data_IF_604905573836
#
_entry.id   IF_604905573836
#
_cell.length_a   1.000
_cell.length_b   1.000
_cell.length_c   1.000
_cell.angle_alpha   90.00
_cell.angle_beta   90.00
_cell.angle_gamma   90.00
#
_symmetry.space_group_name_H-M   'P 1'
#
loop_
_entity.id
_entity.type
_entity.pdbx_description
1 polymer ?
#
# COMPACT_ATOMS: atom_id res chain seq x y z
N UNK A 1 5.88 0.12 -26.40
CA UNK A 1 5.18 0.09 -27.98
C UNK A 1 4.30 -1.30 -27.78
N UNK A 2 4.60 -2.12 -27.06
CA UNK A 2 2.88 -3.15 -27.12
C UNK A 2 1.88 -2.73 -25.60
N UNK A 3 2.47 -2.60 -24.91
CA UNK A 3 1.67 -2.00 -23.08
C UNK A 3 1.06 -0.74 -23.62
N UNK A 4 -0.39 -0.71 -23.42
CA UNK A 4 -0.94 0.13 -22.58
C UNK A 4 -1.45 0.73 -21.57
N UNK A 5 -1.26 1.71 -21.13
CA UNK A 5 -1.69 2.17 -19.49
C UNK A 5 -2.21 3.39 -19.04
N UNK A 6 -3.06 2.95 -18.26
CA UNK A 6 -4.37 4.25 -17.65
C UNK A 6 -4.13 4.39 -16.01
N UNK A 7 -4.35 5.29 -15.90
CA UNK A 7 -4.85 5.34 -14.23
C UNK A 7 -5.72 4.12 -13.72
N UNK A 8 -5.50 3.85 -12.66
CA UNK A 8 -6.47 2.87 -12.15
C UNK A 8 -7.30 3.52 -11.25
N UNK A 9 -8.76 3.27 -11.03
CA UNK A 9 -9.60 3.69 -10.31
C UNK A 9 -9.28 4.60 -9.10
N UNK A 10 -8.46 3.78 -7.80
CA UNK A 10 -8.05 4.11 -6.90
C UNK A 10 -7.12 5.81 -7.11
N UNK A 11 -6.30 5.69 -8.02
CA UNK A 11 -5.37 6.34 -8.24
C UNK A 11 -5.85 8.24 -8.54
N UNK A 12 -7.07 7.74 -8.81
CA UNK A 12 -7.61 9.54 -8.71
C UNK A 12 -7.91 9.87 -7.25
N UNK A 13 -8.14 8.89 -6.59
CA UNK A 13 -8.31 9.75 -4.94
C UNK A 13 -7.02 10.07 -4.28
N UNK A 14 -5.76 9.34 -5.61
CA UNK A 14 -4.36 10.76 -4.53
C UNK A 14 -4.19 12.22 -5.96
N UNK A 15 -5.22 12.05 -6.52
CA UNK A 15 -4.96 13.16 -7.31
C UNK A 15 -6.47 14.10 -7.25
N UNK A 16 -7.71 13.97 -6.85
CA UNK A 16 -8.35 14.79 -6.22
C UNK A 16 -7.78 16.09 -5.26
N UNK A 17 -8.57 16.99 -6.52
CA UNK A 17 -8.68 18.39 -5.54
C UNK A 17 -6.90 19.27 -5.87
N UNK A 18 -6.24 18.64 -6.68
CA UNK A 18 -4.67 18.97 -7.31
C UNK A 18 -4.53 20.49 -7.73
N UNK A 19 -6.13 20.47 -8.74
CA UNK A 19 -6.01 21.95 -9.58
C UNK A 19 -6.97 23.18 -8.47
N UNK A 20 -7.22 22.95 -7.18
CA UNK A 20 -8.03 23.67 -6.30
C UNK A 20 -6.81 24.22 -5.18
N UNK A 21 -5.65 24.57 -5.64
CA UNK A 21 -4.24 24.95 -4.83
C UNK A 21 -4.21 24.51 -3.56
N UNK A 22 -4.45 22.85 -3.51
CA UNK A 22 -4.37 22.10 -1.93
C UNK A 22 -2.97 21.87 -1.76
N UNK A 23 -2.11 22.04 -2.40
CA UNK A 23 -0.65 21.63 -2.64
C UNK A 23 0.40 22.09 -3.28
N UNK A 24 1.52 22.58 -3.16
CA UNK A 24 2.64 22.83 -3.45
C UNK A 24 3.12 22.65 -4.70
N UNK A 25 3.61 23.73 -5.66
CA UNK A 25 4.12 23.27 -6.94
C UNK A 25 5.45 23.57 -6.99
N UNK A 26 6.23 22.97 -7.92
CA UNK A 26 7.90 23.66 -8.39
C UNK A 26 7.98 23.68 -9.97
N UNK A 27 8.88 24.50 -10.06
CA UNK A 27 9.35 24.48 -11.88
C UNK A 27 9.55 22.94 -11.70
N UNK A 28 9.32 22.28 -12.84
CA UNK A 28 10.31 20.96 -13.32
C UNK A 28 11.69 21.36 -13.51
N UNK A 29 12.37 20.09 -13.49
CA UNK A 29 13.90 20.43 -14.03
C UNK A 29 14.24 21.13 -15.57
N UNK A 30 13.85 21.50 -16.23
CA UNK A 30 13.73 22.84 -17.24
C UNK A 30 13.05 23.90 -17.23
N UNK A 31 12.65 24.19 -16.23
CA UNK A 31 11.52 25.23 -15.87
C UNK A 31 10.74 25.32 -16.91
N UNK A 32 10.09 24.78 -17.36
CA UNK A 32 9.21 25.11 -18.84
C UNK A 32 7.31 24.58 -18.17
N UNK A 33 7.53 23.72 -17.20
CA UNK A 33 6.38 23.40 -16.63
C UNK A 33 6.04 23.30 -15.34
N UNK A 34 4.98 22.92 -14.28
CA UNK A 34 5.06 23.48 -12.69
C UNK A 34 4.94 21.49 -12.69
N UNK A 35 5.29 20.79 -11.61
CA UNK A 35 4.92 19.39 -11.07
C UNK A 35 4.61 19.72 -9.49
N UNK A 36 3.98 18.51 -9.13
CA UNK A 36 3.36 19.00 -7.24
C UNK A 36 4.32 18.59 -6.61
N UNK A 37 4.72 18.82 -5.19
CA UNK A 37 5.83 18.54 -4.58
C UNK A 37 5.07 17.18 -3.93
N UNK A 38 4.27 17.36 -3.49
CA UNK A 38 3.89 16.11 -2.79
C UNK A 38 2.12 16.14 -3.69
N UNK A 39 1.21 15.14 -3.71
CA UNK A 39 0.33 14.71 -4.02
C UNK A 39 -1.25 14.87 -3.19
N UNK A 40 -2.29 15.43 -3.05
CA UNK A 40 -3.27 15.41 -2.43
C UNK A 40 -3.88 14.51 -1.04
N UNK A 41 -3.56 13.09 -1.90
CA UNK A 41 -3.72 11.97 -1.01
C UNK A 41 -4.95 11.71 -0.27
N UNK A 42 -6.20 11.51 -0.54
CA UNK A 42 -7.29 11.04 0.24
C UNK A 42 -7.55 9.96 1.04
N UNK A 43 -6.21 8.66 0.72
CA UNK A 43 -5.97 7.82 1.64
C UNK A 43 -4.74 7.69 1.68
N UNK A 44 -4.26 7.21 3.12
CA UNK A 44 -2.90 7.13 3.55
C UNK A 44 -1.76 5.79 3.09
N UNK A 45 -1.65 6.29 1.28
CA UNK A 45 -0.80 5.51 0.68
C UNK A 45 0.51 4.72 1.13
N UNK A 46 1.11 5.34 1.98
CA UNK A 46 2.65 4.37 2.19
C UNK A 46 2.16 3.52 3.11
N UNK A 47 0.96 3.50 3.93
CA UNK A 47 0.53 2.18 4.86
C UNK A 47 -0.56 1.38 3.81
N UNK A 48 -0.94 1.69 3.11
CA UNK A 48 -1.97 0.93 2.02
C UNK A 48 -1.15 0.27 1.17
N UNK A 49 -0.34 0.63 0.35
CA UNK A 49 0.81 0.15 -0.59
C UNK A 49 1.88 -0.41 -0.13
N UNK A 50 2.30 0.14 1.38
CA UNK A 50 3.66 0.23 1.11
C UNK A 50 4.54 0.76 0.92
N UNK A 51 6.34 0.26 0.88
CA UNK A 51 7.32 1.38 0.00
C UNK A 51 8.56 0.61 0.50
N UNK A 52 9.67 -0.05 -0.90
CA UNK A 52 10.76 -0.14 -0.77
C UNK A 52 11.40 0.28 -1.21
N UNK A 53 12.81 0.65 -0.97
CA UNK A 53 13.59 1.10 -1.02
C UNK A 53 15.05 1.26 -0.50
N UNK A 54 16.36 1.25 -1.09
CA UNK A 54 17.55 1.67 -0.82
C UNK A 54 18.01 2.76 -1.41
N UNK A 55 18.59 3.29 -0.38
CA UNK A 55 19.19 4.79 -0.91
C UNK A 55 20.73 4.84 -0.24
N UNK A 56 21.82 5.62 -0.01
CA UNK A 56 22.97 6.15 0.39
C UNK A 56 22.87 6.12 2.30
N UNK A 57 23.23 4.79 2.65
CA UNK A 57 23.36 4.76 4.42
C UNK A 57 21.90 4.56 4.68
N UNK A 58 20.96 4.15 4.17
CA UNK A 58 19.62 4.38 4.42
C UNK A 58 18.82 3.31 3.61
N UNK A 59 17.81 2.34 4.12
CA UNK A 59 16.96 1.98 3.37
C UNK A 59 15.57 2.09 3.73
N UNK A 60 14.35 1.61 3.22
CA UNK A 60 12.81 1.36 3.89
C UNK A 60 12.41 0.65 3.25
N UNK A 61 11.69 -0.07 4.16
CA UNK A 61 10.99 -1.13 3.74
C UNK A 61 9.54 -1.44 4.75
N UNK A 62 8.59 -0.69 3.94
CA UNK A 62 7.31 -0.64 5.14
C UNK A 62 6.05 -1.85 3.79
N UNK A 63 5.64 -2.63 4.87
CA UNK A 63 4.49 -3.82 4.42
C UNK A 63 3.07 -3.30 3.87
N UNK A 64 2.59 -3.47 2.83
CA UNK A 64 1.49 -3.40 2.94
C UNK A 64 0.41 -3.27 3.58
N UNK A 65 -1.22 -3.12 3.47
CA UNK A 65 -1.74 -3.02 4.92
C UNK A 65 -3.51 -3.21 4.33
N UNK A 66 -4.75 -3.30 4.97
CA UNK A 66 -5.76 -3.38 4.47
C UNK A 66 -6.18 -1.99 4.36
N UNK A 67 -6.92 -1.24 3.02
CA UNK A 67 -7.31 -0.15 3.04
C UNK A 67 -8.17 0.22 4.25
N UNK A 68 -8.95 -0.43 4.42
CA UNK A 68 -10.44 -0.66 5.50
C UNK A 68 -9.77 -0.18 6.70
N UNK A 69 -8.70 -0.87 6.67
CA UNK A 69 -8.00 -0.72 8.48
C UNK A 69 -7.57 0.17 8.60
N UNK A 70 -6.54 0.74 7.82
CA UNK A 70 -5.62 1.98 7.91
C UNK A 70 -6.80 3.44 8.19
N UNK A 71 -8.12 3.34 7.19
CA UNK A 71 -9.37 4.22 6.89
C UNK A 71 -9.93 4.31 8.41
N UNK A 72 -9.86 3.20 8.81
CA UNK A 72 -10.52 2.86 10.65
C UNK A 72 -9.62 3.53 11.72
N UNK A 73 -8.11 2.74 11.66
CA UNK A 73 -7.20 3.56 12.00
C UNK A 73 -7.18 5.01 12.46
N UNK A 74 -7.23 5.70 11.31
CA UNK A 74 -7.05 6.93 10.53
C UNK A 74 -8.33 7.70 11.42
N UNK A 75 -9.44 7.44 11.39
CA UNK A 75 -11.10 8.14 12.00
C UNK A 75 -10.72 7.63 13.83
N UNK A 76 -9.92 6.57 13.98
CA UNK A 76 -10.26 6.63 15.23
C UNK A 76 -9.19 7.66 16.28
N UNK A 77 -8.08 7.93 15.53
CA UNK A 77 -6.85 9.32 15.56
C UNK A 77 -8.10 10.59 15.33
N UNK A 78 -8.37 10.27 14.55
CA UNK A 78 -9.51 11.44 14.31
C UNK A 78 -10.22 11.86 15.61
N UNK A 79 -11.08 10.93 15.77
CA UNK A 79 -11.70 11.20 16.77
C UNK A 79 -11.10 10.93 18.57
N UNK A 80 -10.17 10.32 18.66
CA UNK A 80 -9.46 10.30 19.88
C UNK A 80 -7.57 10.47 19.38
N UNK A 81 -7.01 11.52 19.34
CA UNK A 81 -5.73 12.16 19.43
C UNK A 81 -4.87 11.14 20.29
N UNK A 82 -5.35 10.84 21.86
CA UNK A 82 -4.65 10.26 22.72
C UNK A 82 -4.75 8.54 22.73
N UNK A 83 -5.46 8.29 21.26
CA UNK A 83 -5.06 6.47 20.72
C UNK A 83 -3.86 6.00 21.18
N UNK A 84 -4.26 5.05 22.04
CA UNK A 84 -3.13 3.90 21.79
C UNK A 84 -2.62 2.94 20.71
N UNK A 85 -1.53 2.50 20.95
CA UNK A 85 -1.02 2.19 19.87
C UNK A 85 -2.01 0.23 19.97
N UNK A 86 -2.26 0.38 21.56
CA UNK A 86 -3.19 -1.40 21.22
C UNK A 86 -4.37 -1.53 20.79
N UNK A 87 -4.81 0.02 20.83
CA UNK A 87 -6.63 0.19 20.69
C UNK A 87 -6.37 0.56 18.99
N UNK A 88 -5.14 1.20 18.61
CA UNK A 88 -4.84 0.91 17.32
C UNK A 88 -5.02 -0.70 16.56
N UNK A 89 -3.94 -1.36 17.04
CA UNK A 89 -3.82 -2.65 16.88
C UNK A 89 -5.31 -2.91 17.19
N UNK A 90 -6.39 -2.94 17.43
CA UNK A 90 -7.54 -3.75 17.49
C UNK A 90 -8.14 -3.74 15.79
N UNK A 91 -7.85 -2.11 15.44
CA UNK A 91 -8.75 -2.37 14.10
C UNK A 91 -7.39 -2.27 13.00
N UNK A 92 -5.91 -2.35 13.30
CA UNK A 92 -5.20 -3.05 12.52
C UNK A 92 -4.36 -4.11 12.92
N UNK A 93 -4.72 -5.46 12.77
CA UNK A 93 -3.96 -6.49 13.39
C UNK A 93 -2.99 -7.01 13.11
N UNK A 94 -2.99 -6.22 11.33
CA UNK A 94 -1.17 -6.46 11.15
C UNK A 94 -0.95 -6.23 9.52
N UNK A 95 0.32 -6.63 9.08
CA UNK A 95 -0.23 -6.03 7.36
C UNK A 95 -0.48 -6.63 6.47
N UNK A 96 -1.47 -6.89 5.42
CA UNK A 96 -2.44 -7.40 4.70
C UNK A 96 -1.07 -7.60 3.14
N UNK A 97 -0.81 -8.95 3.00
CA UNK A 97 0.20 -8.54 1.96
C UNK A 97 -1.08 -9.02 0.56
N UNK A 98 -0.53 -8.39 -0.51
CA UNK A 98 -1.34 -8.98 -2.12
C UNK A 98 -1.50 -10.15 -2.27
N UNK A 99 -0.11 -11.25 -2.04
CA UNK A 99 0.25 -11.98 -2.41
C UNK A 99 -0.43 -13.73 -1.19
N UNK A 100 -1.22 -12.76 0.16
CA UNK A 100 -1.75 -13.60 0.83
C UNK A 100 -0.79 -14.27 1.97
N UNK A 101 -0.68 -15.55 2.43
CA UNK A 101 0.38 -16.00 3.50
C UNK A 101 -0.16 -16.18 4.56
N UNK A 102 0.15 -16.37 5.79
CA UNK A 102 0.52 -16.68 6.76
C UNK A 102 1.60 -15.75 7.95
N UNK A 103 1.07 -14.43 8.84
CA UNK A 103 2.38 -13.82 9.42
C UNK A 103 2.24 -14.66 10.45
N UNK A 104 2.98 -15.12 11.15
CA UNK A 104 3.37 -15.91 12.14
C UNK A 104 4.43 -15.34 13.39
N UNK A 105 2.72 -15.18 14.20
CA UNK A 105 3.35 -14.39 15.54
C UNK A 105 2.95 -12.97 15.20
N UNK A 106 2.94 -12.12 16.40
CA UNK A 106 2.52 -10.51 16.93
C UNK A 106 3.44 -9.85 17.50
N UNK A 107 5.08 -10.61 18.13
CA UNK A 107 5.55 -9.53 18.32
C UNK A 107 6.19 -8.50 17.74
N UNK A 108 6.73 -9.01 16.38
CA UNK A 108 7.10 -8.33 15.34
C UNK A 108 6.40 -7.34 14.92
N UNK A 109 5.30 -7.56 14.32
CA UNK A 109 4.33 -6.69 14.36
C UNK A 109 4.65 -5.17 15.39
N UNK A 110 3.51 -5.37 16.67
CA UNK A 110 3.92 -4.67 17.88
C UNK A 110 4.99 -3.39 18.08
N UNK A 111 6.29 -4.72 17.69
CA UNK A 111 7.67 -3.54 17.67
C UNK A 111 7.53 -2.74 16.72
N UNK A 112 7.21 -3.33 15.27
CA UNK A 112 7.33 -2.63 14.18
C UNK A 112 6.78 -1.38 14.08
N UNK A 113 5.06 -1.54 15.17
CA UNK A 113 4.41 -0.54 14.93
C UNK A 113 4.94 0.62 16.12
N UNK A 114 5.26 0.72 17.12
CA UNK A 114 5.89 1.06 18.23
C UNK A 114 6.83 1.49 18.02
N UNK A 115 7.85 1.33 16.73
CA UNK A 115 9.34 2.24 16.62
C UNK A 115 9.26 2.43 15.53
N UNK A 116 8.62 1.60 13.92
CA UNK A 116 8.96 1.78 12.85
C UNK A 116 10.05 0.78 12.59
N UNK A 117 10.44 -0.29 13.52
CA UNK A 117 11.09 -1.46 13.00
C UNK A 117 10.99 -2.81 13.53
N UNK A 118 11.01 -3.69 12.77
CA UNK A 118 10.15 -4.81 13.48
C UNK A 118 10.63 -5.96 12.14
N UNK A 119 10.72 -7.42 12.71
CA UNK A 119 10.89 -8.25 11.84
C UNK A 119 9.84 -9.24 11.88
N UNK A 120 8.90 -9.76 11.27
CA UNK A 120 7.50 -10.76 10.99
C UNK A 120 8.39 -11.98 10.16
N UNK A 121 7.85 -12.75 10.44
CA UNK A 121 7.98 -14.13 9.70
C UNK A 121 6.68 -14.33 9.10
N UNK A 122 6.55 -14.57 7.27
CA UNK A 122 5.89 -14.83 6.74
C UNK A 122 6.13 -16.13 6.11
N UNK A 123 4.27 -17.28 5.96
CA UNK A 123 4.85 -18.18 5.34
C UNK A 123 3.75 -18.34 4.36
N UNK A 124 3.92 -19.14 3.44
CA UNK A 124 3.16 -19.72 2.94
C UNK A 124 1.79 -20.48 2.67
N UNK A 125 0.75 -20.48 2.43
CA UNK A 125 -0.82 -20.80 2.83
C UNK A 125 -0.73 -22.10 2.01
N UNK A 126 -0.39 -23.31 3.27
CA UNK A 126 -0.05 -24.85 2.23
C UNK A 126 -1.66 -25.55 2.73
N UNK A 127 -2.03 -26.91 2.15
CA UNK A 127 -3.10 -27.65 2.85
C UNK A 127 -2.49 -28.95 1.93
N UNK A 128 -2.92 -29.83 2.85
CA UNK A 128 -2.51 -31.73 2.37
C UNK A 128 -3.87 -32.51 1.42
N UNK A 129 -3.67 -32.91 0.48
CA UNK A 129 -5.00 -33.56 -0.08
C UNK A 129 -4.04 -34.93 -0.42
N UNK A 130 -5.26 -35.80 -0.30
CA UNK A 130 -5.59 -37.25 -0.73
C UNK A 130 -5.44 -37.15 -2.32
N UNK A 131 -4.90 -38.12 -3.01
CA UNK A 131 -4.72 -38.42 -4.26
C UNK A 131 -5.51 -39.80 -4.24
N UNK A 132 -6.56 -40.07 -5.93
CA UNK A 132 -6.87 -41.09 -6.00
C UNK A 132 -6.00 -42.35 -6.34
N UNK A 133 -4.88 -42.37 -6.40
CA UNK A 133 -3.87 -43.00 -5.82
C UNK A 133 -3.16 -43.53 -4.61
N UNK A 134 -4.09 -42.89 -3.57
CA UNK A 134 -3.57 -43.71 -2.26
C UNK A 134 -2.45 -42.68 -1.61
N UNK A 135 -1.80 -41.80 -2.67
CA UNK A 135 -0.61 -40.76 -2.24
C UNK A 135 -1.51 -39.63 -1.50
N UNK A 136 -0.75 -38.87 -1.09
CA UNK A 136 -0.56 -37.48 -0.45
C UNK A 136 0.21 -36.45 -1.43
N UNK A 137 -0.41 -34.91 -1.60
CA UNK A 137 0.33 -34.13 -2.25
C UNK A 137 0.06 -32.84 -1.01
N UNK A 138 1.51 -31.97 -1.10
CA UNK A 138 0.91 -31.08 -0.42
C UNK A 138 1.20 -29.59 -1.67
N UNK A 139 0.14 -29.26 -1.23
CA UNK A 139 -0.22 -28.04 -2.56
C UNK A 139 0.01 -26.22 -1.77
N UNK A 140 0.65 -26.18 -2.36
CA UNK A 140 0.97 -24.22 -1.89
C UNK A 140 -0.15 -23.80 -2.91
N UNK A 141 -0.90 -22.95 -1.94
CA UNK A 141 -1.88 -22.10 -2.58
C UNK A 141 -1.51 -20.65 -2.38
N UNK A 142 -0.43 -20.58 -1.80
CA UNK A 142 -0.17 -18.44 -1.35
C UNK A 142 1.62 -18.73 -1.21
N UNK A 143 1.95 -17.79 -1.93
CA UNK A 143 3.65 -18.12 -0.88
C UNK A 143 3.69 -16.26 -0.32
N UNK A 144 4.86 -16.34 0.44
CA UNK A 144 4.99 -15.39 1.07
C UNK A 144 5.27 -14.26 0.11
N UNK A 145 5.19 -12.62 0.46
CA UNK A 145 5.61 -11.81 -0.08
C UNK A 145 6.73 -11.23 -0.83
N UNK A 146 6.75 -10.49 -2.22
CA UNK A 146 8.17 -10.17 -2.51
C UNK A 146 9.02 -12.00 -3.23
N UNK A 147 8.41 -13.17 -3.19
CA UNK A 147 8.66 -14.37 -3.03
C UNK A 147 8.51 -14.59 -4.83
N UNK A 148 9.62 -15.26 -5.47
CA UNK A 148 8.96 -15.72 -6.79
C UNK A 148 9.13 -16.76 -7.22
N UNK A 149 7.74 -17.21 -7.66
CA UNK A 149 7.04 -18.57 -7.94
C UNK A 149 7.89 -19.58 -7.98
N UNK A 150 8.69 -19.17 -9.37
CA UNK A 150 9.37 -20.13 -10.19
C UNK A 150 10.86 -20.58 -9.55
N UNK A 151 11.33 -19.60 -9.05
CA UNK A 151 12.34 -19.60 -8.41
C UNK A 151 12.26 -20.78 -6.90
N UNK A 152 11.35 -20.45 -6.47
CA UNK A 152 10.38 -21.27 -5.56
C UNK A 152 10.68 -22.50 -6.07
N UNK A 153 10.05 -22.73 -7.00
CA UNK A 153 9.47 -24.48 -7.27
C UNK A 153 11.04 -24.65 -8.20
N UNK A 154 11.92 -24.26 -8.40
CA UNK A 154 13.30 -24.29 -8.74
C UNK A 154 14.16 -24.70 -7.47
N UNK A 155 13.69 -24.15 -6.75
CA UNK A 155 14.82 -24.03 -5.44
C UNK A 155 14.26 -25.90 -4.93
N UNK A 156 13.08 -26.09 -4.76
CA UNK A 156 12.55 -27.31 -4.76
C UNK A 156 12.88 -28.31 -5.28
N UNK A 157 12.99 -28.25 -6.69
CA UNK A 157 13.56 -29.32 -7.48
C UNK A 157 14.80 -29.52 -7.45
N UNK A 158 15.96 -28.31 -6.93
CA UNK A 158 17.42 -28.96 -6.67
C UNK A 158 17.32 -29.49 -5.62
N UNK A 159 16.85 -29.35 -4.15
CA UNK A 159 16.64 -30.12 -2.67
C UNK A 159 16.35 -30.84 -2.86
N UNK A 160 15.13 -31.54 -3.77
CA UNK A 160 14.81 -32.89 -4.15
C UNK A 160 15.99 -33.96 -4.86
N UNK A 161 16.42 -33.57 -5.79
CA UNK A 161 17.69 -33.71 -6.32
C UNK A 161 18.65 -34.15 -5.21
N UNK A 162 19.34 -33.17 -4.44
CA UNK A 162 20.69 -33.36 -3.67
C UNK A 162 19.97 -34.18 -2.71
N UNK A 163 18.65 -34.90 -2.49
CA UNK A 163 18.35 -35.29 -1.05
C UNK A 163 18.40 -35.00 0.12
N UNK A 164 18.16 -33.47 0.02
CA UNK A 164 17.85 -32.78 1.10
C UNK A 164 16.33 -32.98 1.56
N UNK A 165 15.84 -32.62 0.37
CA UNK A 165 13.93 -33.11 0.75
C UNK A 165 14.09 -34.77 0.44
N UNK A 166 13.54 -35.60 0.81
CA UNK A 166 13.11 -36.95 0.66
C UNK A 166 11.65 -36.97 0.54
N UNK A 167 11.24 -38.20 -0.15
CA UNK A 167 9.77 -38.56 -0.38
C UNK A 167 9.13 -37.68 -1.28
N UNK A 168 9.33 -36.71 -2.18
CA UNK A 168 9.24 -35.83 -3.61
C UNK A 168 8.65 -37.22 -4.27
N UNK A 169 7.48 -37.38 -5.05
CA UNK A 169 7.80 -37.53 -6.00
C UNK A 169 7.38 -37.46 -7.33
N UNK A 170 6.80 -36.45 -7.33
CA UNK A 170 6.64 -35.62 -8.93
C UNK A 170 5.85 -33.95 -8.37
N UNK A 171 6.25 -33.17 -8.77
CA UNK A 171 6.29 -31.57 -8.33
C UNK A 171 5.94 -30.84 -9.87
N UNK A 172 4.56 -30.34 -9.86
CA UNK A 172 3.91 -29.58 -10.78
C UNK A 172 3.66 -27.97 -10.27
N UNK A 173 3.38 -27.46 -11.20
CA UNK A 173 3.37 -25.75 -11.20
C UNK A 173 1.55 -25.76 -12.09
N UNK A 174 1.09 -26.04 -10.83
CA UNK A 174 -0.59 -26.47 -11.74
C UNK A 174 -1.63 -24.61 -11.69
N UNK A 175 -0.57 -23.36 -11.71
CA UNK A 175 -0.84 -22.16 -11.64
C UNK A 175 -1.70 -21.52 -12.16
N UNK A 176 -2.80 -20.86 -12.56
CA UNK A 176 -3.64 -20.98 -13.99
C UNK A 176 -3.81 -18.62 -13.03
N UNK A 177 -5.27 -18.34 -13.94
CA UNK A 177 -5.19 -16.95 -14.49
C UNK A 177 -5.69 -16.62 -12.60
N UNK A 178 -6.59 -17.56 -12.27
CA UNK A 178 -7.50 -17.53 -11.38
C UNK A 178 -6.38 -17.46 -9.73
N UNK A 179 -5.45 -18.26 -9.63
CA UNK A 179 -4.76 -18.38 -8.48
C UNK A 179 -3.38 -19.14 -8.59
N UNK A 180 -2.60 -19.46 -7.12
CA UNK A 180 -1.26 -20.26 -7.38
C UNK A 180 -2.17 -21.86 -6.99
N UNK A 181 -1.00 -22.79 -7.63
CA UNK A 181 -1.01 -23.97 -6.86
C UNK A 181 -0.06 -24.64 -7.67
N UNK A 182 0.88 -24.71 -6.61
CA UNK A 182 2.01 -25.93 -6.99
C UNK A 182 1.53 -26.89 -5.71
N UNK A 183 2.06 -27.92 -6.76
CA UNK A 183 1.28 -29.74 -6.53
C UNK A 183 3.27 -30.24 -6.25
N UNK A 184 2.81 -30.86 -4.58
CA UNK A 184 4.19 -31.19 -4.73
C UNK A 184 3.45 -32.91 -4.33
N UNK A 185 3.88 -33.88 -5.32
CA UNK A 185 3.08 -35.20 -4.61
C UNK A 185 4.16 -35.56 -4.21
N UNK A 186 3.91 -36.79 -2.96
CA UNK A 186 4.99 -37.58 -2.11
C UNK A 186 4.74 -39.07 -2.37
N UNK A 187 5.63 -40.00 -2.12
CA UNK A 187 5.91 -41.27 -2.39
C UNK A 187 5.15 -41.90 -1.17
N UNK A 188 4.59 -42.93 -1.56
CA UNK A 188 3.82 -43.95 -0.71
C UNK A 188 4.33 -44.14 0.53
N UNK A 189 3.45 -43.72 2.07
CA UNK A 189 4.09 -44.26 3.13
C UNK A 189 4.76 -43.10 3.63
N UNK A 190 4.75 -42.00 3.08
CA UNK A 190 6.04 -40.41 3.70
C UNK A 190 5.16 -39.67 4.72
N UNK A 191 5.01 -39.41 5.35
CA UNK A 191 5.04 -38.46 6.26
C UNK A 191 4.81 -37.21 6.02
N UNK A 192 3.60 -36.22 5.23
CA UNK A 192 3.55 -35.32 4.71
C UNK A 192 4.07 -34.06 5.78
N UNK A 193 3.50 -34.35 7.00
CA UNK A 193 3.78 -33.40 7.65
C UNK A 193 5.78 -32.79 8.10
N UNK A 194 6.44 -33.69 7.83
CA UNK A 194 7.70 -34.02 7.60
C UNK A 194 8.00 -33.18 6.36
N UNK A 195 7.65 -33.96 5.95
CA UNK A 195 7.83 -33.01 4.38
C UNK A 195 7.32 -31.78 4.43
N UNK A 196 6.31 -30.99 4.46
CA UNK A 196 6.29 -29.68 4.74
C UNK A 196 7.48 -29.03 5.39
N UNK A 197 7.45 -29.43 6.89
CA UNK A 197 8.82 -28.86 7.44
C UNK A 197 9.88 -28.93 7.05
N UNK A 198 10.23 -29.76 6.40
CA UNK A 198 11.51 -29.51 5.41
C UNK A 198 11.28 -28.95 4.83
N UNK A 199 10.30 -28.16 3.69
CA UNK A 199 9.98 -27.52 2.44
C UNK A 199 10.27 -25.96 3.27
N UNK A 200 9.23 -25.81 4.37
CA UNK A 200 9.13 -24.40 5.15
C UNK A 200 10.45 -24.38 6.10
N UNK A 201 11.49 -25.07 6.35
CA UNK A 201 13.17 -24.73 6.86
C UNK A 201 13.77 -24.99 5.55
N UNK A 202 13.90 -25.00 4.31
CA UNK A 202 15.15 -25.36 3.37
C UNK A 202 14.53 -24.17 2.20
N UNK A 203 13.64 -23.63 2.30
CA UNK A 203 12.99 -23.15 1.21
C UNK A 203 12.36 -21.57 0.94
N UNK A 204 11.97 -20.78 0.56
CA UNK A 204 11.90 -19.29 0.78
C UNK A 204 10.01 -19.17 1.24
N UNK A 205 9.55 -20.53 1.11
CA UNK A 205 7.88 -20.80 1.93
C UNK A 205 7.96 -20.61 3.07
N UNK A 206 9.19 -20.51 3.83
CA UNK A 206 8.99 -19.17 5.09
C UNK A 206 10.03 -18.35 4.91
N UNK A 207 9.83 -16.84 5.29
CA UNK A 207 10.42 -16.30 5.23
C UNK A 207 10.23 -15.12 6.24
N UNK A 208 11.69 -14.39 6.74
CA UNK A 208 11.36 -13.33 7.30
C UNK A 208 11.02 -11.87 6.70
N UNK A 209 10.44 -11.43 7.07
CA UNK A 209 10.35 -9.55 6.33
C UNK A 209 10.40 -8.65 7.27
N UNK A 210 11.65 -7.82 7.29
CA UNK A 210 12.08 -6.80 7.82
C UNK A 210 11.44 -5.75 7.75
N UNK A 211 11.00 -4.93 8.73
CA UNK A 211 10.10 -3.75 8.09
C UNK A 211 10.88 -2.53 9.07
N UNK A 212 11.23 -1.64 8.43
CA UNK A 212 12.15 -0.35 8.37
C UNK A 212 11.21 0.37 7.84
N UNK A 213 10.43 1.35 8.64
CA UNK A 213 9.51 2.63 8.49
C UNK A 213 10.04 4.04 7.97
N UNK A 214 11.07 3.63 7.16
CA UNK A 214 11.77 4.84 7.37
C UNK A 214 10.59 5.79 6.14
N UNK A 215 10.77 7.09 6.39
CA UNK A 215 9.83 8.03 5.34
C UNK A 215 10.66 9.04 5.30
N UNK A 216 10.23 10.32 4.31
CA UNK A 216 10.95 11.51 4.46
C UNK A 216 9.42 12.21 5.09
N UNK A 217 10.27 12.77 6.14
CA UNK A 217 8.90 14.23 6.60
C UNK A 217 9.61 15.35 6.53
N UNK A 218 9.14 16.49 6.17
CA UNK A 218 9.54 17.56 5.35
C UNK A 218 10.95 17.58 5.02
N UNK A 219 10.77 16.28 4.15
CA UNK A 219 12.34 16.56 3.63
C UNK A 219 13.60 16.19 3.86
N UNK A 220 13.40 15.50 5.27
CA UNK A 220 14.67 14.45 6.77
C UNK A 220 14.29 13.64 6.54
N UNK A 221 15.01 12.38 6.51
CA UNK A 221 14.75 11.28 6.60
C UNK A 221 14.55 10.93 8.09
N UNK A 222 13.30 10.12 8.32
CA UNK A 222 13.05 9.83 9.68
C UNK A 222 12.25 8.70 10.18
N UNK A 223 12.25 7.36 11.32
CA UNK A 223 11.88 6.48 11.12
C UNK A 223 11.08 6.50 12.12
N UNK A 224 9.40 6.33 11.46
CA UNK A 224 7.87 6.30 12.36
C UNK A 224 7.20 5.49 12.80
N UNK A 225 6.96 5.60 13.62
CA UNK A 225 5.76 4.28 14.59
C UNK A 225 4.34 4.80 13.48
N UNK A 226 3.75 3.50 13.90
CA UNK A 226 2.40 3.46 13.48
C UNK A 226 1.49 4.86 13.53
N UNK A 227 1.77 5.19 14.39
CA UNK A 227 0.73 6.61 15.35
C UNK A 227 1.17 7.72 14.64
N UNK A 228 2.64 8.23 14.52
CA UNK A 228 3.18 8.96 13.98
C UNK A 228 2.96 9.26 12.64
N UNK A 229 2.69 8.30 11.55
CA UNK A 229 2.51 8.10 10.47
C UNK A 229 1.00 8.62 10.01
N UNK A 230 -0.26 7.55 11.43
CA UNK A 230 -1.14 8.36 11.04
C UNK A 230 -1.52 9.81 11.23
N UNK A 231 -0.88 10.26 12.81
CA UNK A 231 -0.62 11.30 12.86
C UNK A 231 -0.39 12.54 11.79
N UNK A 232 0.54 12.02 10.86
CA UNK A 232 1.22 13.34 9.87
C UNK A 232 0.32 13.28 8.65
N UNK A 233 -0.18 11.88 8.61
CA UNK A 233 -0.96 11.83 7.36
C UNK A 233 -2.38 12.77 7.43
N UNK A 234 -2.73 12.90 8.95
CA UNK A 234 -4.03 13.44 9.02
C UNK A 234 -3.84 14.80 9.18
N UNK A 235 -3.08 15.58 9.89
CA UNK A 235 -2.60 17.01 10.00
C UNK A 235 -2.42 17.13 8.40
N UNK A 236 -1.43 16.28 7.52
CA UNK A 236 -1.48 17.24 5.91
C UNK A 236 -2.44 16.54 5.68
N UNK A 237 -3.52 15.88 5.66
CA UNK A 237 -4.82 15.95 5.12
C UNK A 237 -5.91 17.35 5.36
N UNK A 238 -5.55 17.64 6.93
CA UNK A 238 -6.33 19.11 7.81
C UNK A 238 -5.81 20.09 6.35
N UNK A 239 -4.81 20.27 6.57
CA UNK A 239 -4.37 21.34 5.51
C UNK A 239 -4.50 21.34 4.36
N UNK A 240 -4.61 20.10 3.28
CA UNK A 240 -5.62 20.24 1.97
C UNK A 240 -6.55 20.83 2.17
N UNK A 241 -7.49 19.89 3.15
CA UNK A 241 -8.87 20.56 3.19
C UNK A 241 -9.02 22.24 3.43
N UNK A 242 -8.17 22.30 4.02
CA UNK A 242 -8.06 24.04 4.33
C UNK A 242 -8.11 24.83 2.95
N UNK A 243 -6.88 24.42 2.60
CA UNK A 243 -6.13 25.12 1.22
C UNK A 243 -7.87 25.28 0.39
N UNK A 244 -7.98 24.04 0.34
CA UNK A 244 -9.58 23.72 -0.69
C UNK A 244 -10.63 24.61 -0.45
N UNK A 245 -10.66 24.56 0.61
CA UNK A 245 -11.71 25.44 1.04
C UNK A 245 -12.22 26.35 1.00
N UNK A 246 -10.61 27.30 1.51
CA UNK A 246 -10.38 28.93 0.73
C UNK A 246 -10.41 28.92 -0.45
N UNK A 247 -9.78 27.93 -1.17
CA UNK A 247 -9.49 28.28 -2.70
C UNK A 247 -11.28 28.44 -3.67
N UNK A 248 -12.06 27.44 -2.84
CA UNK A 248 -13.36 27.15 -3.38
C UNK A 248 -14.14 28.51 -2.59
N UNK A 249 -13.96 29.15 -1.68
CA UNK A 249 -14.54 30.69 -1.06
C UNK A 249 -13.96 31.64 -2.08
N UNK A 250 -13.13 31.45 -2.21
CA UNK A 250 -12.54 32.93 -3.27
C UNK A 250 -12.76 33.18 -4.91
N UNK A 251 -12.89 31.75 -5.34
CA UNK A 251 -13.78 31.72 -6.48
C UNK A 251 -15.30 31.65 -6.13
N UNK A 252 -16.11 31.35 -5.19
CA UNK A 252 -17.26 31.70 -5.28
C UNK A 252 -17.63 33.10 -4.97
N UNK A 253 -16.81 34.11 -3.86
CA UNK A 253 -16.81 35.46 -3.60
C UNK A 253 -16.53 36.53 -4.92
N UNK A 254 -15.74 35.71 -5.84
CA UNK A 254 -15.22 36.70 -7.10
C UNK A 254 -16.49 36.60 -8.09
N UNK A 255 -17.18 35.48 -8.35
CA UNK A 255 -18.09 35.16 -8.90
C UNK A 255 -19.30 36.10 -8.00
N UNK A 256 -19.43 35.70 -6.71
CA UNK A 256 -20.32 36.91 -6.20
C UNK A 256 -20.38 38.62 -6.71
N UNK A 257 -19.21 38.57 -6.29
CA UNK A 257 -19.07 39.84 -7.34
C UNK A 257 -18.76 40.45 -8.60
N UNK A 258 -18.66 39.51 -9.28
CA UNK A 258 -18.95 39.81 -10.76
C UNK A 258 -20.43 39.76 -10.73
N UNK A 259 -21.52 38.84 -10.42
CA UNK A 259 -22.97 38.81 -10.54
C UNK A 259 -23.70 40.62 -9.75
N UNK A 260 -22.49 40.79 -8.80
CA UNK A 260 -23.17 42.14 -8.02
C UNK A 260 -22.93 43.28 -9.33
N UNK A 261 -21.80 43.53 -9.55
CA UNK A 261 -21.65 44.16 -11.00
C UNK A 261 -22.38 44.23 -11.89
N UNK A 262 -22.84 42.74 -12.41
CA UNK A 262 -24.17 42.78 -13.36
C UNK A 262 -25.48 43.36 -13.57
N UNK A 263 -25.70 42.75 -11.97
CA UNK A 263 -27.17 42.87 -11.12
C UNK A 263 -27.23 44.92 -11.71
N UNK A 264 -26.07 45.29 -10.98
CA UNK A 264 -26.07 47.10 -10.97
C UNK A 264 -25.94 47.68 -12.41
N UNK A 265 -25.25 46.99 -13.41
CA UNK A 265 -25.43 47.31 -14.53
C UNK A 265 -26.49 47.12 -15.46
N UNK A 266 -27.34 46.05 -15.38
CA UNK A 266 -28.67 45.44 -15.73
C UNK A 266 -29.45 46.56 -15.50
N UNK A 267 -29.99 47.07 -14.16
CA UNK A 267 -30.57 47.77 -13.18
C UNK A 267 -30.28 49.55 -14.02
N UNK A 268 -28.93 49.95 -14.82
CA UNK A 268 -28.67 51.28 -14.93
C UNK A 268 -27.79 50.94 -16.24
N UNK A 269 -28.68 49.95 -17.58
CA UNK A 269 -27.87 49.63 -18.59
C UNK A 269 -28.22 50.95 -19.66
N UNK A 270 -29.06 51.68 -19.48
CA UNK A 270 -29.29 52.67 -20.76
C UNK A 270 -27.60 54.00 -20.07
N UNK A 271 -27.81 54.32 -18.88
CA UNK A 271 -26.72 54.80 -18.16
C UNK A 271 -25.01 54.43 -19.05
N UNK A 272 -24.60 53.25 -18.44
CA UNK A 272 -23.92 52.40 -19.08
C UNK A 272 -23.29 52.52 -20.39
N UNK A 273 -24.43 52.17 -21.33
CA UNK A 273 -24.25 52.50 -23.02
C UNK A 273 -23.76 53.78 -23.06
N UNK A 274 -24.85 54.70 -22.85
CA UNK A 274 -24.00 56.16 -22.87
C UNK A 274 -22.62 56.51 -22.54
N UNK A 275 -22.32 55.71 -21.09
CA UNK A 275 -20.73 56.22 -21.09
C UNK A 275 -19.80 55.23 -21.72
N UNK A 276 -20.25 54.32 -22.51
CA UNK A 276 -19.07 53.37 -23.24
C UNK A 276 -19.39 53.70 -24.79
N UNK A 277 -20.29 54.60 -24.94
CA UNK A 277 -20.93 55.07 -26.11
C UNK A 277 -19.47 56.58 -26.52
N UNK A 278 -19.46 57.27 -25.61
CA UNK A 278 -19.00 58.59 -25.21
C UNK A 278 -17.17 58.09 -24.95
N UNK A 279 -16.84 57.11 -24.23
CA UNK A 279 -15.57 56.67 -24.36
C UNK A 279 -14.71 56.14 -25.64
#
# INVERSE_FOLDING_TARGET
RYTEARLAQAAHFLLNDIDEDTVDFRPNYDENEQEPVVLPAEFPNVLVNGAGGVAVGMSTNIPSHNLGEIIDASVMYIDNPEVTLEELMTVIPGPDFPTGGVIMGDAGIKSAFATGRGTIIIQGKTHIEELPSGRQAIIIDEIPYQTNKAKLVERIHELVKEKKIEGVSDLRDESNKSGIRVAIELKKQINSQVVLNQLLGLTPLRTSFSINTLVLDNSRPRVMSLIEIIETFVAFRKEVLVRRTRYRLKKVRERAHLFIGMYIAVLNIDEIVAIIRAS
#
